data_IF_982509640432
#
_entry.id   IF_982509640432
#
_cell.length_a   1.000
_cell.length_b   1.000
_cell.length_c   1.000
_cell.angle_alpha   90.00
_cell.angle_beta   90.00
_cell.angle_gamma   90.00
#
_symmetry.space_group_name_H-M   'P 1'
#
loop_
_entity.id
_entity.type
_entity.pdbx_description
1 polymer ?
#
# COMPACT_ATOMS: atom_id res chain seq x y z
N UNK A 1 6.74 16.00 11.79
CA UNK A 1 7.09 14.74 12.29
C UNK A 1 8.06 14.51 13.01
N UNK A 2 8.85 15.10 13.38
CA UNK A 2 10.17 15.40 14.43
C UNK A 2 10.02 14.46 15.29
N UNK A 3 9.02 14.55 16.41
CA UNK A 3 8.47 13.95 17.53
C UNK A 3 8.75 12.42 17.04
N UNK A 4 7.69 11.66 16.01
CA UNK A 4 7.87 10.70 15.47
C UNK A 4 9.13 10.10 15.56
N UNK A 5 9.68 10.74 14.49
CA UNK A 5 11.21 10.67 14.12
C UNK A 5 12.30 10.33 16.00
N UNK A 6 11.70 11.28 16.51
CA UNK A 6 12.78 11.20 17.66
C UNK A 6 12.26 10.10 18.88
N UNK A 7 11.00 9.79 18.79
CA UNK A 7 10.65 8.45 19.92
C UNK A 7 10.57 7.36 19.36
N UNK A 8 10.26 6.89 18.06
CA UNK A 8 10.01 5.69 17.28
C UNK A 8 11.59 5.28 16.48
N UNK A 9 12.15 4.30 16.45
CA UNK A 9 12.96 3.35 15.48
C UNK A 9 12.37 3.52 14.75
N UNK A 10 11.08 2.51 14.46
CA UNK A 10 10.96 2.11 12.31
C UNK A 10 9.39 3.59 13.00
N UNK A 11 9.90 3.93 11.60
CA UNK A 11 8.66 4.83 11.05
C UNK A 11 8.01 4.55 9.43
N UNK A 12 6.63 4.53 9.02
CA UNK A 12 5.59 3.81 7.92
C UNK A 12 5.11 4.95 8.33
N UNK A 13 4.74 5.34 6.86
CA UNK A 13 3.58 6.20 6.04
C UNK A 13 2.53 5.15 5.63
N UNK A 14 1.05 4.80 6.06
CA UNK A 14 0.35 4.15 5.06
C UNK A 14 -0.28 5.06 3.85
N UNK A 15 0.19 4.87 2.34
CA UNK A 15 0.23 6.00 1.16
C UNK A 15 -0.71 5.35 0.18
N UNK A 16 -2.53 6.52 0.31
CA UNK A 16 -3.37 5.40 -0.44
C UNK A 16 -3.29 6.35 -1.94
N UNK A 17 -2.10 7.51 -1.98
CA UNK A 17 -2.17 8.27 -3.05
C UNK A 17 -3.52 8.95 -3.16
N UNK A 18 -4.16 9.44 -2.25
CA UNK A 18 -5.02 10.93 -2.17
C UNK A 18 -4.30 12.31 -1.80
N UNK A 19 -5.07 12.95 -1.49
CA UNK A 19 -4.57 14.38 -1.30
C UNK A 19 -3.81 14.85 -0.10
N UNK A 20 -4.41 13.85 0.93
CA UNK A 20 -3.94 14.08 2.37
C UNK A 20 -2.61 13.20 2.75
N UNK A 21 -2.59 11.54 2.19
CA UNK A 21 -1.78 11.18 2.01
C UNK A 21 -0.57 11.29 1.40
N UNK A 22 -1.32 12.27 0.55
CA UNK A 22 0.25 12.80 -0.63
C UNK A 22 1.31 13.88 0.10
N UNK A 23 0.10 14.60 1.35
CA UNK A 23 1.20 15.71 1.68
C UNK A 23 2.11 15.06 2.57
N UNK A 24 1.22 13.98 3.53
CA UNK A 24 1.55 13.10 4.47
C UNK A 24 3.06 12.69 4.18
N UNK A 25 3.04 11.92 3.04
CA UNK A 25 4.41 11.48 2.16
C UNK A 25 5.49 11.69 2.65
N UNK A 26 4.92 13.53 1.69
CA UNK A 26 6.14 14.88 1.20
C UNK A 26 6.78 15.07 2.67
N UNK A 27 5.73 15.60 3.91
CA UNK A 27 6.05 15.74 4.96
C UNK A 27 6.83 15.18 5.79
N UNK A 28 6.42 13.82 5.59
CA UNK A 28 7.57 12.45 6.29
C UNK A 28 9.00 12.67 5.55
N UNK A 29 8.84 12.29 4.48
CA UNK A 29 10.13 12.34 3.40
C UNK A 29 11.00 13.33 3.52
N UNK A 30 10.37 14.92 3.65
CA UNK A 30 11.74 15.83 4.17
C UNK A 30 12.26 15.43 5.39
N UNK A 31 11.58 15.31 6.79
CA UNK A 31 11.78 15.27 7.79
C UNK A 31 13.01 14.09 7.96
N UNK A 32 12.71 12.80 6.99
CA UNK A 32 13.37 11.52 6.74
C UNK A 32 14.59 11.74 6.31
N UNK A 33 14.66 12.24 5.46
CA UNK A 33 15.32 12.91 4.47
C UNK A 33 16.65 13.69 5.07
N UNK A 34 16.00 14.96 5.94
CA UNK A 34 17.45 15.50 6.81
C UNK A 34 17.83 15.00 7.50
N UNK A 35 17.84 13.80 7.95
CA UNK A 35 18.02 12.69 9.15
C UNK A 35 18.57 11.24 9.01
N UNK A 36 18.76 11.54 7.16
CA UNK A 36 19.27 10.32 6.35
C UNK A 36 18.97 9.27 6.93
N UNK A 37 17.23 8.61 7.49
CA UNK A 37 16.30 7.68 7.91
C UNK A 37 15.50 7.25 6.84
N UNK A 38 15.59 5.89 6.53
CA UNK A 38 14.83 5.67 5.44
C UNK A 38 13.25 5.17 6.39
N UNK A 39 11.79 5.46 5.15
CA UNK A 39 10.67 5.24 6.44
C UNK A 39 10.02 4.45 5.16
N UNK A 40 9.62 3.32 6.12
CA UNK A 40 8.40 2.25 5.25
C UNK A 40 7.15 2.67 4.70
N UNK A 41 7.28 2.60 3.45
CA UNK A 41 6.13 3.01 2.32
C UNK A 41 4.82 2.31 2.22
N UNK A 42 3.92 1.81 2.75
CA UNK A 42 2.92 1.27 2.52
C UNK A 42 1.51 1.54 1.44
N UNK A 43 1.69 0.11 0.68
CA UNK A 43 0.86 0.90 -0.32
C UNK A 43 0.08 -0.26 -0.28
N UNK A 44 -1.49 -0.06 -0.59
CA UNK A 44 -2.70 -1.75 -0.77
C UNK A 44 -3.28 -1.04 -1.62
N UNK A 45 -2.65 -1.66 -2.70
CA UNK A 45 -3.22 -1.99 -4.18
C UNK A 45 -4.27 -2.88 -3.94
N UNK A 46 -5.80 -2.14 -4.14
CA UNK A 46 -7.18 -2.79 -4.28
C UNK A 46 -7.01 -3.33 -5.32
N UNK A 47 -6.82 -3.39 -6.96
CA UNK A 47 -6.45 -3.63 -8.63
C UNK A 47 -7.26 -2.67 -9.01
N UNK A 48 -8.42 -2.54 -8.85
CA UNK A 48 -9.51 -1.02 -9.24
C UNK A 48 -9.70 0.26 -8.84
N UNK A 49 -7.88 0.81 -8.89
CA UNK A 49 -7.89 1.84 -8.71
C UNK A 49 -7.91 2.36 -9.77
N UNK A 50 -8.23 3.73 -9.69
CA UNK A 50 -7.99 4.81 -10.95
C UNK A 50 -6.73 4.97 -11.69
N UNK A 51 -6.26 5.07 -12.65
CA UNK A 51 -5.26 4.66 -13.45
C UNK A 51 -4.38 6.00 -13.16
N UNK A 52 -4.76 7.25 -13.06
CA UNK A 52 -4.22 8.74 -12.33
C UNK A 52 -3.99 8.27 -10.79
N UNK A 53 -4.62 7.69 -9.88
CA UNK A 53 -4.14 7.50 -8.69
C UNK A 53 -2.71 6.71 -8.75
N UNK A 54 -3.03 5.63 -9.72
CA UNK A 54 -1.61 4.70 -9.54
C UNK A 54 -0.64 5.18 -9.94
N UNK A 55 -0.93 5.98 -11.53
CA UNK A 55 0.57 6.83 -12.01
C UNK A 55 0.63 7.64 -10.50
N UNK A 56 0.05 8.28 -10.18
CA UNK A 56 0.82 9.43 -9.02
C UNK A 56 1.59 8.85 -7.86
N UNK A 57 1.11 7.65 -7.32
CA UNK A 57 1.42 6.74 -6.62
C UNK A 57 2.48 6.14 -7.02
N UNK A 58 3.02 5.71 -8.42
CA UNK A 58 4.19 5.31 -9.26
C UNK A 58 5.25 6.93 -9.19
N UNK A 59 4.61 7.83 -9.53
CA UNK A 59 5.28 8.67 -9.59
C UNK A 59 6.00 9.82 -8.05
N UNK A 60 5.29 9.17 -6.64
CA UNK A 60 5.73 9.25 -5.63
C UNK A 60 6.55 8.67 -5.24
N UNK A 61 6.29 7.18 -5.85
CA UNK A 61 7.17 6.18 -5.37
C UNK A 61 8.89 6.47 -5.74
N UNK A 62 8.81 6.58 -7.46
CA UNK A 62 9.87 7.04 -8.27
C UNK A 62 10.76 8.33 -7.58
N UNK A 63 10.61 9.41 -7.05
CA UNK A 63 10.91 10.64 -6.80
C UNK A 63 11.19 10.22 -5.30
N UNK A 64 10.69 9.12 -4.40
CA UNK A 64 11.96 9.09 -3.15
C UNK A 64 12.05 7.42 -2.81
N UNK A 65 12.53 6.96 -4.49
CA UNK A 65 12.93 5.50 -4.27
C UNK A 65 14.11 5.17 -3.01
N UNK A 66 15.13 6.29 -3.17
CA UNK A 66 16.15 6.30 -2.46
C UNK A 66 16.35 6.33 -0.87
N UNK A 67 14.62 7.01 -0.29
CA UNK A 67 14.65 7.22 0.80
C UNK A 67 13.42 6.45 1.27
N UNK A 68 13.00 5.13 0.87
CA UNK A 68 11.81 4.38 1.01
C UNK A 68 12.23 3.11 0.92
N UNK A 69 11.21 2.37 1.90
CA UNK A 69 11.35 0.63 2.10
C UNK A 69 10.23 0.52 1.72
N UNK A 70 9.78 0.05 0.33
CA UNK A 70 8.52 -0.07 -0.42
C UNK A 70 7.74 -1.18 0.13
N UNK A 71 6.66 -0.94 0.54
CA UNK A 71 5.80 -2.12 0.47
C UNK A 71 4.76 -2.00 -0.35
N UNK A 72 4.54 -2.06 -1.91
CA UNK A 72 3.92 -1.51 -2.38
C UNK A 72 2.62 -3.25 -2.78
N UNK A 73 1.41 -3.40 -1.89
CA UNK A 73 1.13 -4.89 -1.70
C UNK A 73 -0.39 -5.34 -2.30
N UNK A 74 0.30 -5.53 -3.49
CA UNK A 74 -0.85 -6.28 -4.27
C UNK A 74 -1.55 -7.92 -4.17
N UNK A 75 -1.89 -8.01 -3.33
CA UNK A 75 -2.30 -9.56 -2.47
C UNK A 75 -3.60 -9.73 -2.33
N UNK A 76 -4.35 -11.18 -2.63
CA UNK A 76 -5.64 -11.52 -2.76
C UNK A 76 -6.31 -10.95 -1.75
N UNK A 77 -6.96 -10.13 -1.56
CA UNK A 77 -7.79 -9.35 0.01
C UNK A 77 -8.76 -9.39 -0.21
N UNK A 78 -9.92 -9.99 0.52
CA UNK A 78 -11.30 -9.57 0.47
C UNK A 78 -12.05 -8.23 0.85
N UNK A 79 -13.03 -7.77 -0.14
CA UNK A 79 -13.56 -6.66 -0.28
C UNK A 79 -14.89 -6.62 -0.06
N UNK A 80 -16.14 -6.04 0.23
CA UNK A 80 -17.02 -5.50 0.04
C UNK A 80 -17.76 -5.37 -1.50
N UNK A 81 -18.54 -6.22 -1.81
CA UNK A 81 -19.16 -6.04 -3.12
C UNK A 81 -20.77 -5.41 -2.61
N UNK A 82 -20.88 -4.25 -3.32
CA UNK A 82 -21.99 -3.64 -2.91
C UNK A 82 -22.77 -3.50 -4.18
N UNK A 83 -22.51 -4.52 -5.13
CA UNK A 83 -23.40 -4.75 -6.44
C UNK A 83 -24.14 -6.11 -6.66
N UNK A 84 -24.10 -6.52 -5.78
CA UNK A 84 -25.15 -7.88 -5.81
C UNK A 84 -25.23 -8.50 -4.26
N UNK A 85 -26.02 -8.76 -3.96
CA UNK A 85 -27.03 -10.02 -2.55
C UNK A 85 -25.85 -11.22 -2.75
N UNK A 86 -25.87 -12.19 -4.02
CA UNK A 86 -25.67 -13.20 -4.23
C UNK A 86 -24.09 -13.19 -4.16
N UNK A 87 -23.06 -12.04 -4.52
CA UNK A 87 -22.12 -12.60 -3.83
C UNK A 87 -21.15 -11.21 -3.44
N UNK A 88 -21.78 -11.25 -2.24
CA UNK A 88 -21.16 -9.78 -1.45
C UNK A 88 -19.65 -9.66 -1.44
N UNK A 89 -19.02 -10.43 -1.37
CA UNK A 89 -17.12 -10.09 -1.32
C UNK A 89 -17.08 -10.28 -2.66
N UNK A 90 -15.82 -9.09 -2.87
CA UNK A 90 -14.41 -9.58 -4.29
C UNK A 90 -13.09 -9.59 -3.39
N UNK A 91 -12.53 -10.45 -4.28
CA UNK A 91 -11.10 -10.68 -4.05
C UNK A 91 -10.64 -9.63 -5.01
N UNK A 92 -9.65 -8.86 -4.58
CA UNK A 92 -8.79 -7.92 -5.68
C UNK A 92 -7.55 -8.86 -6.08
N UNK A 93 -6.98 -8.78 -6.89
CA UNK A 93 -6.05 -9.61 -7.13
C UNK A 93 -6.22 -11.45 -7.23
N UNK A 94 -6.81 -12.04 -7.37
CA UNK A 94 -7.44 -13.24 -7.27
C UNK A 94 -6.79 -14.12 -8.46
N UNK A 95 -5.66 -14.94 -7.49
CA UNK A 95 -4.80 -15.25 -8.66
C UNK A 95 -5.49 -16.21 -10.29
N UNK A 96 -6.55 -16.91 -9.11
CA UNK A 96 -7.55 -17.87 -10.01
C UNK A 96 -8.61 -16.63 -11.11
N UNK A 97 -8.66 -15.51 -10.87
CA UNK A 97 -9.61 -15.19 -11.91
C UNK A 97 -8.47 -13.86 -12.43
N UNK A 98 -7.48 -14.15 -12.63
CA UNK A 98 -6.40 -13.22 -13.79
C UNK A 98 -7.03 -12.59 -14.99
N UNK A 99 -7.50 -13.55 -15.58
CA UNK A 99 -8.34 -13.20 -16.92
C UNK A 99 -9.75 -11.79 -16.27
N UNK A 100 -9.78 -11.42 -15.04
CA UNK A 100 -11.07 -10.78 -14.90
C UNK A 100 -9.95 -9.28 -14.32
N UNK A 101 -8.89 -9.20 -13.71
CA UNK A 101 -7.90 -8.49 -13.76
C UNK A 101 -8.19 -7.00 -14.65
N UNK A 102 -8.32 -6.03 -13.71
CA UNK A 102 -8.59 -4.58 -14.74
C UNK A 102 -7.56 -4.30 -15.07
N UNK A 103 -6.34 -4.52 -14.56
CA UNK A 103 -4.59 -4.36 -14.75
C UNK A 103 -4.13 -4.70 -14.87
N UNK A 104 -2.75 -4.74 -15.27
CA UNK A 104 -1.48 -5.47 -14.50
C UNK A 104 -0.74 -5.21 -13.34
N UNK A 105 -0.38 -6.23 -12.65
CA UNK A 105 0.93 -5.79 -11.49
C UNK A 105 1.71 -4.42 -11.87
N UNK A 106 1.58 -3.56 -10.69
CA UNK A 106 2.99 -2.93 -11.25
C UNK A 106 4.41 -3.61 -10.89
N UNK A 107 5.45 -3.16 -11.79
CA UNK A 107 6.78 -3.80 -11.07
C UNK A 107 7.78 -3.68 -10.01
N UNK A 108 7.15 -2.92 -9.06
CA UNK A 108 7.44 -2.51 -7.63
C UNK A 108 6.67 -3.30 -6.87
N UNK A 109 5.82 -4.15 -7.51
CA UNK A 109 4.78 -4.90 -6.45
C UNK A 109 5.37 -5.68 -5.54
N UNK A 110 5.30 -6.02 -4.53
CA UNK A 110 5.72 -7.07 -3.42
C UNK A 110 5.73 -8.02 -3.04
N UNK A 111 6.61 -9.11 -3.05
CA UNK A 111 6.57 -11.04 -3.55
C UNK A 111 5.21 -11.18 -2.70
N UNK A 112 4.97 -10.52 -1.67
CA UNK A 112 3.87 -10.80 -0.31
C UNK A 112 4.68 -11.51 0.61
N UNK A 113 3.97 -12.02 1.71
CA UNK A 113 4.52 -12.64 3.38
C UNK A 113 4.21 -13.59 3.48
N UNK A 114 5.40 -14.17 4.37
CA UNK A 114 4.67 -15.97 4.56
C UNK A 114 3.90 -15.91 5.59
N UNK A 115 3.37 -14.99 6.61
CA UNK A 115 2.11 -14.65 7.19
C UNK A 115 0.97 -14.67 6.14
N UNK A 116 0.75 -14.39 5.53
CA UNK A 116 -0.05 -13.35 4.42
C UNK A 116 -1.41 -14.94 4.49
N UNK A 117 -2.64 -14.67 4.74
CA UNK A 117 -3.71 -15.95 3.88
C UNK A 117 -4.07 -15.36 3.51
N UNK A 118 -4.65 -15.88 1.97
CA UNK A 118 -5.69 -15.58 0.75
C UNK A 118 -6.97 -15.10 1.44
N UNK A 119 -7.20 -13.86 1.13
CA UNK A 119 -9.02 -13.56 1.09
C UNK A 119 -9.37 -13.12 2.77
N UNK A 120 -8.02 -12.89 3.55
CA UNK A 120 -7.85 -11.91 4.21
C UNK A 120 -8.82 -10.85 4.21
N UNK A 121 -9.52 -9.92 5.13
CA UNK A 121 -9.48 -8.71 5.03
C UNK A 121 -8.48 -7.64 5.10
N UNK A 122 -8.65 -6.34 4.22
CA UNK A 122 -7.79 -5.40 4.20
C UNK A 122 -7.75 -4.88 6.19
N UNK A 123 -8.40 -5.26 7.21
CA UNK A 123 -8.26 -4.85 8.73
C UNK A 123 -7.32 -5.65 8.88
N UNK A 124 -7.34 -6.84 9.04
CA UNK A 124 -6.54 -8.19 9.40
C UNK A 124 -5.24 -7.91 9.04
N UNK A 125 -4.97 -7.85 7.93
CA UNK A 125 -3.68 -7.45 6.81
C UNK A 125 -3.07 -6.41 7.85
N UNK A 126 -3.64 -5.00 8.17
CA UNK A 126 -2.89 -3.90 8.63
C UNK A 126 -2.67 -4.09 10.08
N UNK A 127 -3.42 -4.96 10.92
CA UNK A 127 -3.11 -5.09 12.23
C UNK A 127 -1.77 -6.50 11.82
N UNK A 128 -1.90 -7.37 11.25
CA UNK A 128 -0.86 -8.20 11.00
C UNK A 128 0.59 -7.48 10.33
N UNK A 129 0.21 -6.99 9.77
CA UNK A 129 1.77 -6.10 9.24
C UNK A 129 2.20 -5.05 9.98
N UNK A 130 1.39 -4.33 11.03
CA UNK A 130 1.38 -3.33 11.74
C UNK A 130 2.45 -3.79 12.62
N UNK A 131 2.11 -4.74 13.55
CA UNK A 131 2.99 -5.95 14.33
C UNK A 131 4.44 -5.92 14.29
N UNK A 132 5.07 -5.69 12.89
CA UNK A 132 6.31 -6.72 12.59
C UNK A 132 6.99 -5.24 12.06
#
# INVERSE_FOLDING_TARGET
MAWTFDEFEKVYVSFSGGKDSTVMLHLVMEEAINRRRQVGVLIIDLEAQYRHTVDHIQACVDLYREHIDLHWVCLPLNLRNAVTNFEPQWTCWDPDQQRLWVRDLPADAHPGYDWFVPRMEFEEFMVEWGHR
#
